data_IF_934665825372
#
_entry.id   IF_934665825372
#
_cell.length_a   1.000
_cell.length_b   1.000
_cell.length_c   1.000
_cell.angle_alpha   90.00
_cell.angle_beta   90.00
_cell.angle_gamma   90.00
#
_symmetry.space_group_name_H-M   'P 1'
#
loop_
_entity.id
_entity.type
_entity.pdbx_description
1 polymer ?
#
# COMPACT_ATOMS: atom_id res chain seq x y z
N UNK A 1 -13.84 7.75 4.50
CA UNK A 1 -13.91 7.72 2.87
C UNK A 1 -15.11 6.84 2.43
N UNK A 2 -15.79 6.39 1.23
CA UNK A 2 -16.06 5.17 0.76
C UNK A 2 -15.20 4.31 0.29
N UNK A 3 -15.64 3.00 0.31
CA UNK A 3 -15.38 2.01 -0.86
C UNK A 3 -15.58 1.66 -1.83
N UNK A 4 -14.85 2.03 -3.22
CA UNK A 4 -15.23 1.98 -4.82
C UNK A 4 -15.90 0.58 -4.88
N UNK A 5 -16.85 0.76 -4.71
CA UNK A 5 -17.81 -0.99 -5.17
C UNK A 5 -18.06 -1.01 -6.49
N UNK A 6 -17.59 -0.54 -7.30
CA UNK A 6 -17.69 -1.16 -8.57
C UNK A 6 -16.35 -2.16 -8.76
N UNK A 7 -15.58 -1.75 -8.02
CA UNK A 7 -13.87 -2.41 -7.85
C UNK A 7 -14.05 -3.18 -6.68
N UNK A 8 -14.30 -2.82 -5.36
CA UNK A 8 -14.72 -4.08 -4.59
C UNK A 8 -15.68 -5.27 -4.94
N UNK A 9 -15.32 -6.28 -5.56
CA UNK A 9 -16.55 -6.94 -6.06
C UNK A 9 -16.94 -8.04 -5.08
N UNK A 10 -15.70 -8.28 -4.32
CA UNK A 10 -15.75 -9.54 -3.19
C UNK A 10 -16.09 -9.04 -2.07
N UNK A 11 -16.60 -7.74 -1.83
CA UNK A 11 -16.95 -7.14 -0.97
C UNK A 11 -15.88 -6.29 0.04
N UNK A 12 -16.01 -5.86 1.48
CA UNK A 12 -15.72 -4.76 1.99
C UNK A 12 -15.37 -5.25 3.88
N UNK A 13 -14.01 -4.61 3.99
CA UNK A 13 -14.54 -4.61 5.88
C UNK A 13 -15.32 -4.13 6.12
N UNK A 14 -16.45 -4.81 7.06
CA UNK A 14 -17.60 -3.44 7.82
C UNK A 14 -17.14 -2.77 8.50
N UNK A 15 -17.76 -1.77 8.56
CA UNK A 15 -17.54 -0.39 9.24
C UNK A 15 -15.90 -0.23 9.56
N UNK A 16 -14.99 -0.04 8.10
CA UNK A 16 -14.00 0.64 7.96
C UNK A 16 -14.17 2.29 7.99
N UNK A 17 -13.30 2.99 9.00
CA UNK A 17 -13.07 3.74 8.74
C UNK A 17 -11.09 4.55 9.06
N UNK A 18 -11.49 5.60 8.21
CA UNK A 18 -10.08 6.22 8.28
C UNK A 18 -9.43 6.08 9.17
N UNK A 19 -9.64 5.51 10.17
CA UNK A 19 -8.48 5.17 11.42
C UNK A 19 -7.86 3.76 11.17
N UNK A 20 -8.77 3.14 11.06
CA UNK A 20 -8.51 1.38 10.30
C UNK A 20 -7.82 1.87 9.37
N UNK A 21 -7.58 2.27 8.24
CA UNK A 21 -6.69 2.91 7.39
C UNK A 21 -5.50 3.01 7.43
N UNK A 22 -5.64 4.08 8.35
CA UNK A 22 -4.58 4.59 9.25
C UNK A 22 -3.55 3.40 9.71
N UNK A 23 -4.08 2.37 10.48
CA UNK A 23 -3.88 1.66 11.29
C UNK A 23 -3.35 0.46 10.17
N UNK A 24 -4.05 0.26 9.11
CA UNK A 24 -3.31 -0.93 8.56
C UNK A 24 -2.09 -0.03 7.78
N UNK A 25 -2.33 1.22 7.38
CA UNK A 25 -0.68 1.33 6.68
C UNK A 25 0.45 1.64 7.36
N UNK A 26 0.40 1.71 8.88
CA UNK A 26 1.16 1.78 9.93
C UNK A 26 1.82 0.76 10.37
N UNK A 27 1.10 -0.37 10.40
CA UNK A 27 0.91 -2.03 10.72
C UNK A 27 1.20 -2.51 9.33
N UNK A 28 1.09 -2.60 7.74
CA UNK A 28 1.85 -3.11 6.98
C UNK A 28 2.56 -4.02 7.00
N UNK A 29 3.20 -5.44 6.82
CA UNK A 29 4.45 -5.59 6.65
C UNK A 29 4.85 -5.34 5.17
N UNK A 30 5.39 -4.59 4.98
CA UNK A 30 6.22 -3.98 3.66
C UNK A 30 7.16 -4.58 3.98
N UNK A 31 8.27 -5.51 4.52
CA UNK A 31 9.20 -6.29 4.04
C UNK A 31 9.41 -8.00 3.62
N UNK A 32 7.46 -8.53 3.84
CA UNK A 32 7.10 -9.20 2.61
C UNK A 32 6.04 -8.59 1.55
N UNK A 33 6.30 -7.58 1.10
CA UNK A 33 6.02 -7.11 -0.11
C UNK A 33 5.77 -8.58 -1.28
N UNK A 34 4.68 -7.91 -2.28
CA UNK A 34 4.38 -8.86 -3.16
C UNK A 34 4.78 -8.23 -3.92
N UNK A 35 4.94 -7.18 -4.46
CA UNK A 35 5.08 -6.35 -5.75
C UNK A 35 6.11 -4.82 -5.19
N UNK A 36 6.60 -4.51 -5.74
CA UNK A 36 7.41 -3.25 -5.81
C UNK A 36 7.90 -2.65 -7.04
N UNK A 37 7.69 -1.89 -7.79
CA UNK A 37 8.13 -1.12 -8.82
C UNK A 37 8.57 -0.11 -8.77
N UNK A 38 9.76 0.71 -9.48
CA UNK A 38 10.25 1.69 -9.50
C UNK A 38 9.53 2.16 -11.07
N UNK A 39 9.48 3.40 -10.67
CA UNK A 39 8.53 4.42 -11.92
C UNK A 39 9.57 4.49 -13.01
N UNK A 40 9.04 4.75 -14.43
CA UNK A 40 10.01 4.94 -15.34
C UNK A 40 10.69 5.79 -15.44
N UNK A 41 10.66 6.94 -14.76
CA UNK A 41 11.40 8.00 -14.49
C UNK A 41 12.17 7.82 -13.31
N UNK A 42 12.10 6.58 -12.70
CA UNK A 42 12.87 6.43 -11.74
C UNK A 42 13.19 7.25 -10.25
N UNK A 43 11.94 8.32 -10.25
CA UNK A 43 12.16 8.64 -8.64
C UNK A 43 10.70 8.59 -7.94
N UNK A 44 10.18 7.26 -8.13
CA UNK A 44 9.00 7.18 -7.24
C UNK A 44 9.35 4.94 -7.27
N UNK A 45 9.00 5.14 -6.25
CA UNK A 45 9.42 3.13 -5.77
C UNK A 45 7.91 3.18 -4.85
N UNK A 46 7.21 2.22 -5.51
CA UNK A 46 5.91 1.88 -4.99
C UNK A 46 5.98 0.63 -4.54
N UNK A 47 5.66 -0.23 -3.53
CA UNK A 47 5.47 -1.33 -2.86
C UNK A 47 3.72 -2.01 -2.25
N UNK A 48 3.58 -3.12 -2.75
CA UNK A 48 2.05 -3.50 -2.28
C UNK A 48 2.44 -4.53 -1.28
N UNK A 49 1.83 -4.53 -0.42
CA UNK A 49 1.52 -6.06 0.80
C UNK A 49 0.19 -5.93 1.13
N UNK A 50 0.08 -6.88 2.01
CA UNK A 50 -1.54 -7.47 2.41
C UNK A 50 -1.38 -7.02 4.07
N UNK A 51 -2.77 -6.75 4.16
CA UNK A 51 -2.64 -6.62 5.98
C UNK A 51 -4.25 -7.21 5.83
N UNK A 52 -4.04 -7.77 7.15
CA UNK A 52 -5.95 -8.45 7.13
C UNK A 52 -6.63 -7.37 8.23
N UNK A 53 -8.10 -7.17 7.96
CA UNK A 53 -8.75 -6.23 8.71
C UNK A 53 -9.95 -7.04 8.93
N UNK A 54 -10.44 -7.17 9.98
CA UNK A 54 -12.14 -7.44 9.97
C UNK A 54 -13.05 -8.60 9.55
N UNK A 55 -12.02 -9.52 9.01
CA UNK A 55 -11.98 -10.84 8.21
C UNK A 55 -11.68 -10.83 6.82
N UNK A 56 -11.54 -9.52 5.96
CA UNK A 56 -10.69 -9.28 5.08
C UNK A 56 -9.24 -9.04 5.09
N UNK A 57 -8.44 -9.42 3.78
CA UNK A 57 -7.60 -9.06 3.08
C UNK A 57 -7.56 -7.83 2.62
N UNK A 58 -6.70 -6.87 2.87
CA UNK A 58 -6.92 -5.97 1.53
C UNK A 58 -5.55 -5.54 1.47
N UNK A 59 -5.16 -4.76 -0.11
CA UNK A 59 -3.76 -4.29 -0.03
C UNK A 59 -3.25 -2.95 0.45
N UNK A 60 -2.05 -2.56 0.91
CA UNK A 60 -1.82 -1.68 1.36
C UNK A 60 -0.35 -0.97 0.62
N UNK A 61 -0.30 -0.24 -0.43
CA UNK A 61 0.19 0.51 -0.73
C UNK A 61 1.33 1.85 -0.16
N UNK A 62 2.34 1.66 -0.55
CA UNK A 62 3.31 2.59 -0.14
C UNK A 62 4.22 3.04 -1.16
N UNK A 63 4.38 4.35 -1.00
CA UNK A 63 5.58 5.47 -2.70
C UNK A 63 6.37 5.78 -1.24
N UNK A 64 7.98 5.69 -1.83
CA UNK A 64 9.23 6.53 -1.29
C UNK A 64 9.28 6.88 -2.82
N UNK A 65 9.80 8.04 -2.31
CA UNK A 65 10.84 8.98 -3.42
C UNK A 65 12.51 8.92 -3.19
N UNK A 66 12.98 8.78 -4.42
CA UNK A 66 14.08 8.89 -4.60
C UNK A 66 14.91 10.31 -4.09
N UNK A 67 15.62 10.30 -3.21
CA UNK A 67 16.84 11.42 -2.64
C UNK A 67 17.61 11.93 -3.96
N UNK A 68 17.46 13.03 -4.89
CA UNK A 68 18.58 13.41 -5.61
C UNK A 68 19.64 13.53 -5.22
N UNK A 69 19.65 14.28 -3.93
CA UNK A 69 21.11 14.40 -3.57
C UNK A 69 21.93 13.28 -3.18
N UNK A 70 21.27 12.07 -2.25
CA UNK A 70 22.22 11.51 -1.74
C UNK A 70 21.78 9.86 -2.89
N UNK A 71 21.37 10.03 -3.91
CA UNK A 71 20.50 8.88 -4.24
C UNK A 71 20.05 7.36 -3.90
N UNK A 72 19.46 7.73 -2.06
CA UNK A 72 18.78 6.56 -1.47
C UNK A 72 17.38 6.67 -1.91
N UNK A 73 16.47 6.20 -1.43
CA UNK A 73 14.55 5.68 -1.30
C UNK A 73 14.35 6.00 0.25
N UNK A 74 14.66 7.28 0.64
CA UNK A 74 14.66 7.64 1.90
C UNK A 74 13.26 9.01 1.56
N UNK A 75 12.90 9.30 0.93
CA UNK A 75 11.61 10.45 1.16
C UNK A 75 10.46 9.63 1.36
N UNK A 76 9.67 10.29 2.02
CA UNK A 76 8.39 9.57 1.80
C UNK A 76 7.16 10.42 1.34
N UNK A 77 6.58 8.99 0.25
CA UNK A 77 5.52 9.46 -0.60
C UNK A 77 3.96 9.22 0.06
N UNK A 78 3.36 8.55 -1.01
CA UNK A 78 2.01 8.28 -0.03
C UNK A 78 1.79 6.78 0.07
N UNK A 79 0.98 6.86 1.22
CA UNK A 79 0.60 5.11 1.17
C UNK A 79 -1.19 5.92 1.35
N UNK A 80 -1.91 4.64 0.62
CA UNK A 80 -3.37 4.26 0.50
C UNK A 80 -3.49 2.73 0.31
N UNK A 81 -5.13 2.45 0.27
CA UNK A 81 -5.43 1.05 -0.34
C UNK A 81 -6.31 1.48 -0.76
N UNK A 82 -6.13 0.19 -2.25
CA UNK A 82 -6.97 0.36 -3.45
C UNK A 82 -8.23 -0.03 -3.08
N UNK A 83 -9.20 0.91 -3.07
CA UNK A 83 -10.78 1.34 -3.60
C UNK A 83 -11.19 1.40 -2.29
N UNK A 84 -10.42 2.73 -1.24
CA UNK A 84 -10.62 3.37 -0.27
C UNK A 84 -10.84 4.41 -0.44
N UNK A 85 -11.95 4.73 -1.28
CA UNK A 85 -11.46 5.95 -2.52
C UNK A 85 -11.34 7.51 -1.45
N UNK A 86 -10.17 8.32 -2.22
CA UNK A 86 -10.02 9.78 -1.75
C UNK A 86 -9.76 9.65 -0.60
N UNK A 87 -8.38 8.12 -0.18
CA UNK A 87 -8.14 8.63 1.00
C UNK A 87 -6.48 8.24 0.83
N UNK A 88 -5.31 8.92 1.36
CA UNK A 88 -4.27 8.85 1.44
C UNK A 88 -3.68 9.31 2.67
N UNK A 89 -2.57 8.63 3.20
CA UNK A 89 -1.74 9.35 4.01
C UNK A 89 -0.23 9.41 3.42
N UNK A 90 0.93 10.38 4.34
CA UNK A 90 1.98 10.08 4.06
C UNK A 90 2.65 8.61 4.34
N UNK A 91 3.36 8.19 3.54
CA UNK A 91 3.92 7.11 4.05
C UNK A 91 4.84 7.19 5.39
N UNK A 92 4.42 6.34 6.58
CA UNK A 92 5.48 6.44 7.59
C UNK A 92 6.77 6.31 7.57
N UNK A 93 7.53 6.99 8.57
CA UNK A 93 8.72 7.05 8.31
C UNK A 93 9.65 5.43 8.66
N UNK A 94 8.76 4.60 9.33
CA UNK A 94 9.40 3.07 9.39
C UNK A 94 8.58 2.67 8.26
N UNK A 95 7.83 2.84 7.55
CA UNK A 95 7.74 1.71 6.03
C UNK A 95 8.59 2.49 5.26
N UNK A 96 8.66 3.90 4.74
CA UNK A 96 9.96 4.25 4.45
C UNK A 96 11.21 3.43 4.56
N UNK A 97 11.82 3.43 5.90
CA UNK A 97 12.76 2.64 5.72
C UNK A 97 12.87 1.05 5.27
N UNK A 98 11.71 0.24 5.76
CA UNK A 98 11.35 -1.05 5.01
C UNK A 98 11.50 -0.99 3.46
N UNK A 99 10.64 -0.07 2.87
CA UNK A 99 10.17 -0.30 1.33
C UNK A 99 11.97 0.26 0.55
N UNK A 100 12.20 1.58 1.28
CA UNK A 100 13.53 2.05 0.45
C UNK A 100 14.50 1.10 0.06
N UNK A 101 15.15 -0.05 0.86
CA UNK A 101 15.81 -0.89 0.25
C UNK A 101 15.48 -2.24 -0.29
N UNK A 102 14.00 -2.42 -0.59
CA UNK A 102 13.04 -3.23 -1.64
C UNK A 102 13.62 -2.77 -3.06
N UNK A 103 14.26 -4.39 -3.66
CA UNK A 103 14.44 -4.37 -4.97
C UNK A 103 12.72 -4.22 -5.82
N UNK A 104 12.87 -3.97 -6.78
CA UNK A 104 11.67 -4.07 -8.01
C UNK A 104 11.70 -5.64 -8.31
N UNK A 105 10.32 -6.14 -8.22
CA UNK A 105 10.15 -7.59 -8.25
C UNK A 105 8.63 -7.77 -7.87
N UNK A 106 8.31 -9.33 -7.81
CA UNK A 106 6.86 -10.14 -7.30
C UNK A 106 6.05 -9.74 -9.38
N UNK A 107 4.87 -9.76 -8.97
CA UNK A 107 3.59 -9.88 -9.51
C UNK A 107 2.17 -8.69 -9.00
N UNK A 108 2.09 -7.89 -9.76
CA UNK A 108 1.08 -7.36 -9.90
C UNK A 108 0.01 -7.46 -9.56
N UNK A 109 -0.73 -7.34 -8.14
CA UNK A 109 -1.77 -8.30 -8.15
C UNK A 109 -3.14 -7.87 -8.59
N UNK A 110 -3.49 -7.15 -10.11
CA UNK A 110 -4.42 -7.09 -10.39
C UNK A 110 -5.74 -6.67 -9.69
N UNK A 111 -6.63 -7.11 -9.84
CA UNK A 111 -7.57 -6.99 -9.40
C UNK A 111 -7.77 -7.57 -7.70
N UNK A 112 -6.94 -8.26 -7.17
CA UNK A 112 -6.64 -9.24 -6.28
C UNK A 112 -6.05 -7.99 -5.47
N UNK A 113 -5.49 -6.83 -5.48
CA UNK A 113 -5.27 -5.76 -5.02
C UNK A 113 -6.95 -5.03 -3.94
N UNK A 114 -7.80 -5.28 -4.16
CA UNK A 114 -9.15 -4.82 -3.59
C UNK A 114 -9.43 -5.96 -2.69
N UNK A 115 -10.42 -6.16 -1.47
CA UNK A 115 -10.44 -6.40 -0.42
C UNK A 115 -11.10 -7.88 -0.84
N UNK A 116 -10.73 -8.58 -0.51
CA UNK A 116 -10.33 -10.30 -0.33
C UNK A 116 -11.18 -10.50 0.89
N UNK A 117 -12.40 -11.63 1.17
CA UNK A 117 -12.94 -12.27 2.31
C UNK A 117 -11.57 -13.23 2.72
N UNK A 118 -11.04 -13.55 4.07
CA UNK A 118 -9.94 -14.06 4.07
C UNK A 118 -10.79 -15.54 4.49
N UNK A 119 -10.43 -16.50 3.72
CA UNK A 119 -11.50 -18.20 3.78
C UNK A 119 -10.57 -18.57 5.33
#
# INVERSE_FOLDING_TARGET
MPWDMNKCQWGVPPGFTNADAALAVTNADFSNAVFVQTSGTGVTKKAYTYYEVNGFRICVVGDVHKNDVSGQWNIAGNSFIPGWTGWSLQTPAAQVAVIGPLQDGGAFPDDDRYPHPVI
#
